data_IF_523501226774
#
_entry.id   IF_523501226774
#
_cell.length_a   1.000
_cell.length_b   1.000
_cell.length_c   1.000
_cell.angle_alpha   90.00
_cell.angle_beta   90.00
_cell.angle_gamma   90.00
#
_symmetry.space_group_name_H-M   'P 1'
#
loop_
_entity.id
_entity.type
_entity.pdbx_description
1 polymer ?
#
# COMPACT_ATOMS: atom_id res chain seq x y z
N UNK A 1 -45.10 7.72 -22.80
CA UNK A 1 -44.20 6.38 -21.80
C UNK A 1 -43.38 6.61 -21.49
N UNK A 2 -41.80 7.35 -21.54
CA UNK A 2 -40.98 7.93 -20.58
C UNK A 2 -41.31 9.08 -20.02
N UNK A 3 -42.08 10.15 -20.19
CA UNK A 3 -42.50 11.04 -19.47
C UNK A 3 -43.06 10.70 -18.62
N UNK A 4 -44.34 9.64 -18.66
CA UNK A 4 -44.83 8.86 -17.24
C UNK A 4 -44.51 8.34 -16.17
N UNK A 5 -43.28 7.72 -16.61
CA UNK A 5 -42.71 7.33 -15.84
C UNK A 5 -42.29 7.90 -15.07
N UNK A 6 -41.32 8.93 -15.38
CA UNK A 6 -40.62 9.91 -14.64
C UNK A 6 -41.90 11.14 -13.70
N UNK A 7 -42.63 10.87 -14.34
CA UNK A 7 -44.24 11.78 -13.38
C UNK A 7 -44.60 11.08 -12.10
N UNK A 8 -44.29 9.69 -12.72
CA UNK A 8 -44.86 8.87 -11.52
C UNK A 8 -44.56 8.77 -10.53
N UNK A 9 -43.39 9.08 -10.74
CA UNK A 9 -41.55 8.82 -9.84
C UNK A 9 -41.48 10.22 -9.10
N UNK A 10 -42.06 11.34 -9.56
CA UNK A 10 -42.41 12.50 -9.28
C UNK A 10 -43.65 12.66 -8.01
N UNK A 11 -44.45 11.82 -7.64
CA UNK A 11 -45.59 12.07 -6.94
C UNK A 11 -46.01 12.13 -5.38
N UNK A 12 -46.23 12.33 -4.93
CA UNK A 12 -46.24 12.88 -3.40
C UNK A 12 -46.30 11.48 -2.37
N UNK A 13 -46.84 10.29 -3.07
CA UNK A 13 -46.59 9.11 -2.46
C UNK A 13 -44.99 8.50 -2.58
N UNK A 14 -44.53 9.06 -3.14
CA UNK A 14 -42.86 8.74 -3.72
C UNK A 14 -41.79 8.91 -3.80
N UNK A 15 -42.16 11.08 -4.28
CA UNK A 15 -40.91 11.97 -4.12
C UNK A 15 -39.91 12.13 -3.69
N UNK A 16 -40.51 11.78 -2.38
CA UNK A 16 -39.39 11.90 -1.19
C UNK A 16 -38.61 10.76 -0.87
N UNK A 17 -38.76 9.68 -1.56
CA UNK A 17 -37.81 8.63 -1.38
C UNK A 17 -36.89 8.25 -2.42
N UNK A 18 -35.62 7.69 -2.23
CA UNK A 18 -34.94 7.13 -3.36
C UNK A 18 -35.47 6.27 -4.39
N UNK A 19 -34.55 6.91 -5.40
CA UNK A 19 -35.14 5.83 -6.87
C UNK A 19 -35.12 4.47 -6.65
N UNK A 20 -34.63 3.77 -5.85
CA UNK A 20 -34.40 2.17 -5.14
C UNK A 20 -36.03 2.18 -4.45
N UNK A 21 -35.80 3.23 -3.09
CA UNK A 21 -36.84 2.94 -2.10
C UNK A 21 -38.35 2.88 -3.20
N UNK A 22 -38.43 4.28 -3.97
CA UNK A 22 -39.49 4.36 -4.93
C UNK A 22 -39.87 3.02 -5.74
N UNK A 23 -39.18 2.92 -6.25
CA UNK A 23 -39.48 1.41 -7.37
C UNK A 23 -39.81 0.26 -6.72
N UNK A 24 -39.16 0.15 -5.29
CA UNK A 24 -40.12 -1.36 -4.19
C UNK A 24 -41.13 -0.67 -3.65
N UNK A 25 -41.34 0.65 -3.38
CA UNK A 25 -42.94 0.79 -3.09
C UNK A 25 -44.09 0.26 -4.18
N UNK A 26 -43.69 0.83 -4.97
CA UNK A 26 -44.67 1.20 -5.94
C UNK A 26 -44.70 -0.26 -6.85
N UNK A 27 -43.99 -1.29 -6.23
CA UNK A 27 -43.98 -3.01 -6.79
C UNK A 27 -44.69 -3.74 -5.69
N UNK A 28 -44.59 -3.55 -4.41
CA UNK A 28 -44.86 -4.05 -3.38
C UNK A 28 -46.54 -3.89 -2.83
N UNK A 29 -46.40 -2.44 -2.55
CA UNK A 29 -47.92 -1.51 -2.14
C UNK A 29 -48.97 -1.19 -3.35
N UNK A 30 -48.29 -0.45 -4.45
CA UNK A 30 -49.23 -0.45 -5.60
C UNK A 30 -49.24 -1.06 -6.90
N UNK A 31 -48.66 -2.32 -6.12
CA UNK A 31 -48.61 -3.63 -7.20
C UNK A 31 -48.50 -2.65 -8.86
N UNK A 32 -47.41 -1.73 -8.73
CA UNK A 32 -47.34 -1.07 -10.70
C UNK A 32 -45.81 -1.54 -10.42
N UNK A 33 -45.63 -1.53 -12.34
CA UNK A 33 -43.94 -1.84 -12.83
C UNK A 33 -44.44 -0.97 -13.70
N UNK A 34 -43.58 -0.07 -14.05
CA UNK A 34 -42.94 0.99 -15.42
C UNK A 34 -41.76 0.41 -15.85
N UNK A 35 -40.55 0.23 -15.33
CA UNK A 35 -39.23 -0.30 -15.90
C UNK A 35 -38.60 -0.89 -15.20
N UNK A 36 -37.30 -1.32 -15.79
CA UNK A 36 -36.29 -2.15 -14.72
C UNK A 36 -35.40 -0.46 -13.89
N UNK A 37 -35.17 -1.18 -12.47
CA UNK A 37 -34.41 0.16 -11.78
C UNK A 37 -33.14 0.72 -12.57
N UNK A 38 -32.59 -0.02 -13.58
CA UNK A 38 -31.63 1.10 -14.54
C UNK A 38 -31.96 1.98 -15.46
N UNK A 39 -32.87 1.37 -16.21
CA UNK A 39 -34.08 2.48 -17.13
C UNK A 39 -34.39 3.74 -16.15
N UNK A 40 -34.73 3.31 -15.07
CA UNK A 40 -35.11 4.72 -13.50
C UNK A 40 -34.40 5.30 -13.92
N UNK A 41 -32.44 4.91 -13.77
CA UNK A 41 -31.62 5.58 -13.01
C UNK A 41 -31.03 6.22 -14.10
N UNK A 42 -30.88 5.85 -15.68
CA UNK A 42 -30.60 6.42 -16.90
C UNK A 42 -31.89 7.55 -17.02
N UNK A 43 -33.01 7.73 -16.99
CA UNK A 43 -34.01 8.53 -17.62
C UNK A 43 -33.88 9.52 -15.89
N UNK A 44 -33.52 9.31 -14.94
CA UNK A 44 -33.96 10.46 -13.99
C UNK A 44 -32.11 11.39 -14.09
N UNK A 45 -31.25 10.43 -14.34
CA UNK A 45 -29.80 11.35 -14.53
C UNK A 45 -29.67 11.75 -15.98
N UNK A 46 -30.54 11.54 -16.89
CA UNK A 46 -30.43 12.54 -18.00
C UNK A 46 -31.53 13.87 -17.97
N UNK A 47 -32.31 13.87 -16.99
CA UNK A 47 -32.95 15.04 -16.75
C UNK A 47 -32.17 15.56 -15.49
N UNK A 48 -31.42 15.38 -14.91
CA UNK A 48 -30.70 16.17 -13.87
C UNK A 48 -31.49 15.85 -12.24
N UNK A 49 -32.33 15.44 -12.70
CA UNK A 49 -33.96 14.75 -11.63
C UNK A 49 -33.27 14.15 -10.25
N UNK A 50 -31.87 13.62 -10.29
CA UNK A 50 -31.15 12.53 -9.85
C UNK A 50 -30.11 13.20 -8.49
N UNK A 51 -30.54 14.74 -8.47
CA UNK A 51 -29.25 15.66 -7.86
C UNK A 51 -29.78 15.11 -6.22
N UNK A 52 -28.31 15.16 -5.26
CA UNK A 52 -28.37 15.08 -3.88
C UNK A 52 -29.40 15.80 -3.25
N UNK A 53 -30.07 15.56 -2.36
CA UNK A 53 -31.30 16.31 -1.75
C UNK A 53 -30.64 17.47 -0.37
N UNK A 54 -29.46 16.66 0.21
CA UNK A 54 -28.65 17.30 1.36
C UNK A 54 -27.44 18.27 0.53
N UNK A 55 -26.65 19.26 1.07
CA UNK A 55 -25.36 19.83 0.69
C UNK A 55 -24.69 18.94 1.08
N UNK A 56 -24.00 17.88 0.81
CA UNK A 56 -22.79 17.15 1.68
C UNK A 56 -21.40 18.75 1.99
N UNK A 57 -21.15 18.98 2.87
CA UNK A 57 -20.20 19.66 3.23
C UNK A 57 -18.87 19.13 2.30
N UNK A 58 -18.28 20.44 1.42
CA UNK A 58 -17.42 19.93 0.56
C UNK A 58 -16.48 19.55 1.11
N UNK A 59 -15.92 18.29 0.67
CA UNK A 59 -14.69 17.93 1.32
C UNK A 59 -13.58 18.80 0.95
N UNK A 60 -12.73 18.97 2.31
CA UNK A 60 -11.84 20.62 2.25
C UNK A 60 -11.08 19.18 1.69
N UNK A 61 -10.29 20.06 0.14
CA UNK A 61 -9.05 19.69 -0.67
C UNK A 61 -7.92 19.70 0.13
N UNK A 62 -7.44 18.60 0.57
CA UNK A 62 -6.20 18.37 1.38
C UNK A 62 -4.97 18.26 0.36
N UNK A 63 -4.16 19.51 0.85
CA UNK A 63 -2.76 19.51 0.07
C UNK A 63 -2.67 17.76 0.15
N UNK A 64 -2.06 17.74 -1.06
CA UNK A 64 -1.27 15.71 -1.40
C UNK A 64 0.07 15.74 -0.40
N UNK A 65 0.28 14.58 -0.24
CA UNK A 65 2.02 14.91 0.24
C UNK A 65 2.72 14.73 -0.92
N UNK A 66 3.78 15.05 -0.77
CA UNK A 66 4.89 15.17 -1.81
C UNK A 66 5.04 14.18 -2.04
N UNK A 67 5.91 14.04 -3.19
CA UNK A 67 5.69 12.93 -3.93
C UNK A 67 6.96 12.66 -4.00
N UNK A 68 7.68 11.72 -3.74
CA UNK A 68 8.65 11.31 -3.51
C UNK A 68 8.59 9.95 -4.66
N UNK A 69 10.42 10.37 -5.17
CA UNK A 69 10.97 9.20 -5.84
C UNK A 69 12.51 8.26 -5.51
N UNK A 70 12.45 6.83 -5.60
CA UNK A 70 13.69 6.40 -5.44
C UNK A 70 13.95 6.12 -7.36
N UNK A 71 15.04 5.98 -7.24
CA UNK A 71 15.50 5.36 -8.34
C UNK A 71 16.82 4.30 -8.53
N UNK A 72 17.58 4.19 -6.87
CA UNK A 72 18.61 3.23 -6.56
C UNK A 72 18.22 3.01 -4.62
N UNK A 73 19.21 2.48 -4.03
CA UNK A 73 18.69 2.20 -3.00
C UNK A 73 19.16 3.65 -2.19
N UNK A 74 18.59 3.43 -0.84
CA UNK A 74 18.80 4.53 0.30
C UNK A 74 18.76 5.88 -0.25
N UNK A 75 17.87 6.23 -1.07
CA UNK A 75 17.15 7.08 -1.38
C UNK A 75 15.71 7.96 -0.91
N UNK A 76 15.35 6.71 -0.95
CA UNK A 76 13.90 6.43 0.10
C UNK A 76 13.66 5.62 1.45
N UNK A 77 13.26 5.78 2.33
CA UNK A 77 12.79 5.11 3.36
C UNK A 77 11.32 4.97 3.84
N UNK A 78 10.20 4.01 4.16
CA UNK A 78 9.50 4.39 4.57
C UNK A 78 9.30 3.45 6.23
N UNK A 79 9.30 4.51 7.12
CA UNK A 79 9.20 3.74 8.84
C UNK A 79 7.84 3.68 9.17
N UNK A 80 7.33 2.35 9.86
CA UNK A 80 6.49 2.26 10.44
C UNK A 80 6.95 1.12 11.93
N UNK A 81 5.14 1.32 12.68
CA UNK A 81 5.76 0.06 13.97
C UNK A 81 4.09 -0.37 13.85
N UNK A 82 4.37 -1.58 14.37
CA UNK A 82 3.56 -3.19 14.25
C UNK A 82 3.82 -3.47 15.60
N UNK A 83 2.38 -3.63 15.75
CA UNK A 83 2.17 -4.55 17.56
C UNK A 83 2.08 -6.01 17.09
N UNK A 84 3.18 -6.69 17.99
CA UNK A 84 3.17 -8.53 18.30
C UNK A 84 2.47 -8.26 19.56
N UNK A 85 1.32 -9.43 19.43
CA UNK A 85 0.60 -10.16 20.68
C UNK A 85 1.51 -10.82 21.45
N UNK A 86 2.12 -10.14 23.21
CA UNK A 86 2.03 -11.09 24.36
C UNK A 86 1.78 -12.33 24.20
N UNK A 87 2.13 -13.60 24.29
CA UNK A 87 1.23 -14.74 24.91
C UNK A 87 0.89 -14.88 26.12
N UNK A 88 1.84 -14.05 27.37
CA UNK A 88 1.87 -13.98 28.39
C UNK A 88 0.98 -13.12 29.01
N UNK A 89 0.40 -12.07 28.97
CA UNK A 89 -0.18 -10.90 28.94
C UNK A 89 -1.14 -10.64 27.86
N UNK A 90 -2.74 -10.37 28.19
CA UNK A 90 -3.47 -10.44 27.74
C UNK A 90 -3.38 -8.40 27.68
N UNK A 91 -3.28 -7.55 26.46
CA UNK A 91 -3.64 -7.09 26.08
C UNK A 91 -2.38 -5.63 26.17
N UNK A 92 -1.51 -6.96 26.65
CA UNK A 92 0.36 -6.46 26.28
C UNK A 92 0.93 -6.52 24.93
N UNK A 93 1.52 -5.85 24.14
CA UNK A 93 1.90 -6.03 23.12
C UNK A 93 3.78 -5.34 23.05
N UNK A 94 4.27 -5.64 22.23
CA UNK A 94 5.55 -5.92 22.12
C UNK A 94 5.49 -4.51 20.57
N UNK A 95 6.35 -3.73 20.55
CA UNK A 95 6.34 -2.92 19.26
C UNK A 95 7.41 -3.00 18.17
N UNK A 96 7.10 -3.73 16.99
CA UNK A 96 8.36 -4.00 15.91
C UNK A 96 8.45 -2.80 15.17
N UNK A 97 9.46 -2.20 15.54
CA UNK A 97 10.00 -0.88 14.35
C UNK A 97 10.93 -1.31 13.50
N UNK A 98 9.86 -0.94 12.01
CA UNK A 98 10.32 -1.46 10.71
C UNK A 98 11.00 -0.32 9.89
N UNK A 99 11.88 0.04 8.88
CA UNK A 99 12.15 0.67 8.01
C UNK A 99 12.24 -0.01 6.73
N UNK A 100 11.78 0.34 5.82
CA UNK A 100 11.65 -0.56 4.21
C UNK A 100 11.88 0.69 3.28
N UNK A 101 13.22 0.25 2.42
CA UNK A 101 13.77 0.87 1.02
C UNK A 101 12.43 0.75 0.28
N UNK A 102 12.48 2.31 -0.31
CA UNK A 102 10.67 2.03 -1.07
C UNK A 102 11.51 1.39 -2.47
N UNK A 103 12.43 1.71 -3.04
CA UNK A 103 13.10 1.07 -4.65
C UNK A 103 12.95 -0.29 -4.49
N UNK A 104 13.89 -0.98 -3.34
CA UNK A 104 14.52 -2.57 -3.34
C UNK A 104 12.83 -3.85 -2.84
N UNK A 105 12.36 -2.74 -1.75
CA UNK A 105 11.55 -3.46 -0.99
C UNK A 105 12.29 -3.88 0.02
N UNK A 106 13.39 -3.80 0.39
CA UNK A 106 14.34 -4.62 1.27
C UNK A 106 13.92 -4.13 2.50
N UNK A 107 13.80 -5.15 3.58
CA UNK A 107 13.90 -4.36 5.21
C UNK A 107 15.18 -4.11 5.38
N UNK A 108 15.63 -2.49 5.78
CA UNK A 108 16.63 -2.30 6.06
C UNK A 108 17.01 -2.40 7.42
N UNK A 109 15.92 -2.41 8.31
CA UNK A 109 16.29 -2.42 9.75
C UNK A 109 14.75 -2.95 10.46
N UNK A 110 15.02 -3.90 11.64
CA UNK A 110 14.02 -3.99 12.17
C UNK A 110 14.47 -4.12 13.37
N UNK A 111 13.70 -4.39 14.48
CA UNK A 111 13.66 -3.85 15.94
C UNK A 111 12.53 -4.08 16.64
N UNK A 112 12.74 -4.88 18.25
CA UNK A 112 11.72 -5.17 19.01
C UNK A 112 11.78 -4.38 20.13
N UNK A 113 10.78 -3.93 20.38
CA UNK A 113 10.60 -2.90 22.37
C UNK A 113 9.78 -3.47 22.63
N UNK A 114 10.08 -3.65 24.21
CA UNK A 114 8.42 -3.50 24.97
C UNK A 114 7.39 -2.02 25.24
N UNK A 115 7.95 -0.42 24.82
CA UNK A 115 7.10 0.13 24.62
C UNK A 115 7.70 0.79 23.49
N UNK A 116 6.65 1.65 23.16
CA UNK A 116 6.67 2.87 22.09
C UNK A 116 7.14 4.14 22.75
N UNK A 117 8.43 5.07 22.38
CA UNK A 117 9.05 5.83 23.01
C UNK A 117 10.04 6.59 22.26
N UNK A 118 10.35 7.92 22.42
CA UNK A 118 10.86 8.32 21.50
C UNK A 118 12.41 8.44 21.39
N UNK A 119 13.15 7.51 22.68
CA UNK A 119 14.17 7.17 22.53
C UNK A 119 15.09 5.54 22.16
N UNK A 120 14.22 4.97 21.98
CA UNK A 120 13.77 3.63 21.37
C UNK A 120 14.25 4.00 19.50
N UNK A 121 13.00 4.90 19.28
CA UNK A 121 12.93 5.77 17.91
C UNK A 121 14.25 6.04 16.86
N UNK A 122 15.09 7.28 18.17
CA UNK A 122 16.20 7.63 17.93
C UNK A 122 17.44 6.73 17.75
N UNK A 123 17.24 5.47 18.72
CA UNK A 123 18.08 4.58 18.40
C UNK A 123 17.90 3.59 17.52
N UNK A 124 16.81 2.90 17.39
CA UNK A 124 16.54 2.56 15.96
C UNK A 124 16.95 2.90 14.92
N UNK A 125 16.48 4.45 14.64
CA UNK A 125 17.17 4.94 13.03
C UNK A 125 18.40 5.43 13.28
N UNK A 126 19.07 5.95 14.49
CA UNK A 126 20.65 6.20 14.21
C UNK A 126 21.49 4.99 14.42
N UNK A 127 21.16 3.81 14.59
CA UNK A 127 21.48 2.46 14.09
C UNK A 127 21.62 2.30 12.99
N UNK A 128 20.35 2.00 12.27
CA UNK A 128 19.89 2.41 10.71
C UNK A 128 20.96 2.99 9.84
N UNK A 129 20.89 4.54 10.37
CA UNK A 129 21.66 5.59 9.52
C UNK A 129 23.26 5.30 9.44
N UNK A 130 23.99 4.78 10.87
CA UNK A 130 24.98 4.31 10.57
C UNK A 130 25.51 2.99 9.88
N UNK A 131 24.77 2.12 9.61
CA UNK A 131 24.56 0.72 9.57
C UNK A 131 24.74 0.98 8.00
N UNK A 132 24.06 2.17 7.12
CA UNK A 132 24.43 2.00 5.41
C UNK A 132 24.69 3.25 5.43
N UNK A 133 25.72 3.94 6.35
CA UNK A 133 26.69 4.74 6.07
C UNK A 133 25.94 6.13 5.55
N UNK A 134 24.85 6.79 5.83
CA UNK A 134 23.95 7.67 4.87
C UNK A 134 24.99 9.08 5.43
N UNK A 135 24.60 9.67 4.49
CA UNK A 135 25.00 11.40 4.02
C UNK A 135 23.86 11.84 4.07
N UNK A 136 24.18 13.39 4.68
CA UNK A 136 23.59 14.43 5.21
C UNK A 136 22.66 14.85 3.39
N UNK A 137 21.14 15.05 2.96
CA UNK A 137 20.89 15.52 2.01
C UNK A 137 20.57 13.95 1.11
N UNK A 138 21.12 12.82 1.32
CA UNK A 138 21.01 11.64 0.66
C UNK A 138 19.64 10.82 1.23
N UNK A 139 18.96 10.69 1.69
CA UNK A 139 17.82 10.19 2.45
C UNK A 139 16.83 10.81 2.62
N UNK A 140 15.15 10.92 2.09
CA UNK A 140 14.13 11.04 2.68
C UNK A 140 13.86 9.76 3.73
N UNK A 141 13.45 9.93 4.45
CA UNK A 141 12.17 8.97 5.43
C UNK A 141 10.85 9.86 5.71
N UNK A 142 9.82 8.68 4.83
CA UNK A 142 8.53 8.93 5.14
C UNK A 142 8.29 8.20 6.40
N UNK A 143 7.29 8.63 7.45
CA UNK A 143 6.63 8.12 8.30
C UNK A 143 5.24 8.52 8.67
N UNK A 144 4.76 7.69 9.40
CA UNK A 144 3.07 8.07 9.58
C UNK A 144 3.23 9.02 11.00
N UNK A 145 1.77 9.59 10.89
CA UNK A 145 1.83 10.33 12.42
C UNK A 145 2.06 9.90 13.74
N UNK A 146 2.42 8.95 14.21
CA UNK A 146 2.82 8.27 15.15
C UNK A 146 3.35 9.12 16.24
N UNK A 147 3.27 8.91 17.79
CA UNK A 147 3.96 10.08 18.78
C UNK A 147 4.99 9.93 19.12
N UNK A 148 5.86 8.93 18.76
CA UNK A 148 7.84 8.69 18.67
C UNK A 148 8.08 9.14 17.44
N UNK A 149 7.26 8.90 16.29
CA UNK A 149 7.78 9.80 15.31
C UNK A 149 7.96 11.19 14.74
N UNK A 150 6.96 11.89 16.03
CA UNK A 150 6.75 13.29 16.18
C UNK A 150 7.48 13.98 17.13
N UNK A 151 7.94 12.94 17.94
CA UNK A 151 8.87 13.64 19.28
C UNK A 151 9.92 14.65 18.70
N UNK A 152 10.17 15.57 19.46
CA UNK A 152 11.15 16.33 19.63
C UNK A 152 12.68 15.61 19.10
N UNK A 153 13.18 14.59 20.52
CA UNK A 153 14.55 13.80 20.05
C UNK A 153 14.91 12.91 18.50
N UNK A 154 13.60 12.58 18.21
CA UNK A 154 13.53 12.20 17.12
C UNK A 154 13.64 12.91 15.38
N UNK A 155 13.25 13.83 15.66
CA UNK A 155 13.40 15.39 15.14
C UNK A 155 14.40 15.54 14.94
N UNK A 156 15.04 15.93 16.19
CA UNK A 156 16.59 16.64 16.17
C UNK A 156 17.58 15.37 15.60
N UNK A 157 17.68 14.47 15.92
CA UNK A 157 18.04 13.18 15.03
C UNK A 157 18.23 13.41 13.61
N UNK A 158 17.13 13.70 13.00
CA UNK A 158 16.93 13.41 11.77
C UNK A 158 17.41 14.85 11.04
N UNK A 159 17.12 15.91 11.58
CA UNK A 159 17.97 17.49 11.41
C UNK A 159 19.09 17.47 11.32
N UNK A 160 19.83 16.70 12.31
CA UNK A 160 21.50 16.15 12.35
C UNK A 160 22.28 15.12 11.90
N UNK A 161 21.54 14.55 10.96
CA UNK A 161 22.19 13.92 10.23
C UNK A 161 21.33 14.35 8.62
N UNK A 162 20.79 15.81 8.47
CA UNK A 162 20.60 15.85 7.16
C UNK A 162 19.76 15.05 6.31
N UNK A 163 18.70 14.31 7.16
CA UNK A 163 17.84 13.66 6.33
C UNK A 163 16.63 14.48 6.46
N UNK A 164 15.96 14.45 5.09
CA UNK A 164 14.67 14.93 4.95
C UNK A 164 13.61 14.08 5.24
N UNK A 165 12.99 14.66 5.72
CA UNK A 165 11.60 14.05 6.35
C UNK A 165 10.61 14.20 6.51
N UNK A 166 9.56 13.51 5.90
CA UNK A 166 7.98 13.62 5.20
C UNK A 166 7.18 12.54 6.50
N UNK A 167 5.83 13.15 5.89
CA UNK A 167 4.89 12.71 6.84
C UNK A 167 3.24 12.60 6.02
N UNK A 168 2.91 11.41 6.54
CA UNK A 168 1.49 11.29 5.85
C UNK A 168 0.51 12.30 6.43
N UNK A 169 -0.60 12.42 6.01
CA UNK A 169 -1.51 13.17 6.32
C UNK A 169 -2.42 12.50 7.38
N UNK A 170 -2.57 13.71 8.57
CA UNK A 170 -3.57 13.47 9.62
C UNK A 170 -4.94 12.99 9.28
N UNK A 171 -4.95 11.34 9.82
CA UNK A 171 -6.21 10.64 9.61
C UNK A 171 -6.39 10.46 8.36
N UNK A 172 -5.08 9.69 7.64
CA UNK A 172 -4.96 8.95 6.28
C UNK A 172 -4.24 8.27 6.69
N UNK A 173 -4.32 6.85 6.70
CA UNK A 173 -3.30 5.52 6.60
C UNK A 173 -2.94 4.99 5.76
N UNK A 174 -3.36 5.56 4.55
CA UNK A 174 -2.60 5.25 2.78
C UNK A 174 -1.63 5.78 2.38
N UNK A 175 -1.20 6.51 3.25
CA UNK A 175 0.00 7.40 2.45
C UNK A 175 1.64 6.67 3.02
N UNK A 176 1.48 5.55 3.42
CA UNK A 176 2.58 4.53 3.67
C UNK A 176 2.08 2.88 3.02
N UNK A 177 2.37 2.75 2.02
CA UNK A 177 1.70 1.66 0.75
C UNK A 177 3.05 0.66 1.28
N UNK A 178 4.17 0.98 1.40
CA UNK A 178 5.29 -0.11 1.48
C UNK A 178 5.41 -0.68 2.31
N UNK A 179 5.21 0.04 4.11
CA UNK A 179 5.35 -0.46 5.03
C UNK A 179 4.11 -1.29 5.40
N UNK A 180 3.00 -1.01 4.88
CA UNK A 180 1.66 -1.76 5.15
C UNK A 180 1.48 -3.04 4.80
N UNK A 181 1.96 -3.11 3.33
CA UNK A 181 2.65 -4.23 2.29
C UNK A 181 2.96 -5.17 3.13
N UNK A 182 4.54 -4.44 3.29
CA UNK A 182 5.29 -5.47 4.18
C UNK A 182 4.72 -6.05 5.37
N UNK A 183 4.15 -5.49 6.47
CA UNK A 183 3.32 -6.02 7.58
C UNK A 183 2.23 -6.93 6.84
N UNK A 184 1.45 -6.83 5.94
CA UNK A 184 0.55 -7.55 5.81
C UNK A 184 1.71 -9.24 5.44
N UNK A 185 2.56 -9.06 4.54
CA UNK A 185 3.49 -10.34 4.17
C UNK A 185 4.07 -10.84 5.75
N UNK A 186 4.44 -10.04 6.67
CA UNK A 186 5.05 -10.10 8.28
C UNK A 186 3.61 -11.28 8.80
N UNK A 187 2.47 -10.85 8.59
CA UNK A 187 1.24 -11.28 9.39
C UNK A 187 0.73 -12.91 8.56
N UNK A 188 1.05 -12.43 7.50
CA UNK A 188 -0.14 -13.71 7.01
C UNK A 188 0.88 -14.45 5.40
N UNK A 189 1.71 -14.22 5.28
CA UNK A 189 2.71 -14.67 4.41
C UNK A 189 2.83 -16.45 5.06
N UNK A 190 2.74 -17.66 4.31
CA UNK A 190 3.13 -18.78 4.51
C UNK A 190 4.67 -19.25 4.80
N UNK A 191 6.01 -18.00 4.72
CA UNK A 191 6.63 -18.21 4.70
C UNK A 191 7.71 -18.40 6.07
N UNK A 192 6.90 -17.87 7.10
CA UNK A 192 7.28 -17.66 8.44
C UNK A 192 6.03 -18.11 9.06
N UNK A 193 5.54 -19.08 9.52
CA UNK A 193 4.36 -18.60 10.21
C UNK A 193 4.34 -17.46 11.31
N UNK A 194 3.71 -16.23 11.40
CA UNK A 194 3.33 -15.99 12.70
C UNK A 194 2.71 -17.04 13.90
N UNK A 195 3.31 -16.71 14.69
CA UNK A 195 2.52 -16.94 16.17
C UNK A 195 1.17 -16.38 16.63
N UNK A 196 0.14 -17.65 16.11
CA UNK A 196 -0.60 -16.88 16.89
C UNK A 196 -1.56 -16.60 18.54
N UNK A 197 -0.59 -17.46 18.70
CA UNK A 197 -0.65 -17.25 20.39
C UNK A 197 0.12 -16.03 21.05
N UNK A 198 0.90 -15.20 20.12
CA UNK A 198 1.76 -14.09 20.53
C UNK A 198 2.89 -14.72 20.63
N UNK A 199 4.24 -13.79 21.52
CA UNK A 199 5.73 -14.13 21.81
C UNK A 199 5.41 -14.16 23.67
N UNK A 200 6.39 -14.67 23.59
CA UNK A 200 6.52 -14.98 25.60
C UNK A 200 7.30 -13.72 25.60
N UNK A 201 8.10 -13.16 25.07
CA UNK A 201 9.00 -12.19 25.12
C UNK A 201 9.38 -11.18 24.15
N UNK A 202 10.29 -10.42 24.69
CA UNK A 202 10.29 -9.36 23.55
C UNK A 202 11.86 -9.58 23.25
N UNK A 203 13.02 -10.58 23.59
CA UNK A 203 13.49 -11.42 22.48
C UNK A 203 13.10 -12.22 21.83
N UNK A 204 12.16 -13.06 22.07
CA UNK A 204 11.69 -14.09 21.41
C UNK A 204 10.69 -13.40 19.90
N UNK A 205 10.48 -12.64 20.47
CA UNK A 205 9.60 -11.65 19.44
C UNK A 205 11.01 -10.87 18.92
N UNK A 206 11.85 -10.04 19.01
CA UNK A 206 12.95 -9.33 18.27
C UNK A 206 14.01 -11.10 17.45
N UNK A 207 14.08 -12.38 17.68
CA UNK A 207 14.60 -13.60 17.43
C UNK A 207 14.20 -13.18 16.22
N UNK A 208 12.40 -13.77 16.11
CA UNK A 208 11.80 -13.84 15.18
C UNK A 208 11.28 -13.27 14.19
N UNK A 209 11.20 -11.66 14.52
CA UNK A 209 11.45 -10.71 13.35
C UNK A 209 12.65 -10.61 13.19
N UNK A 210 13.70 -11.21 13.16
CA UNK A 210 14.95 -10.29 12.34
C UNK A 210 15.10 -11.63 11.54
N UNK A 211 14.58 -13.61 12.01
CA UNK A 211 14.50 -14.91 11.24
C UNK A 211 13.67 -13.88 10.20
N UNK A 212 12.32 -14.11 10.33
CA UNK A 212 11.40 -13.37 8.97
C UNK A 212 12.16 -11.84 7.84
N UNK A 213 12.75 -11.21 8.79
CA UNK A 213 13.25 -10.36 7.82
C UNK A 213 14.63 -10.61 7.37
N UNK A 214 15.29 -11.50 7.80
CA UNK A 214 16.20 -12.24 6.49
C UNK A 214 15.49 -13.42 5.87
N UNK A 215 14.96 -13.88 5.87
CA UNK A 215 14.34 -14.60 4.91
C UNK A 215 13.52 -14.30 3.64
N UNK A 216 12.86 -13.26 4.46
CA UNK A 216 12.24 -11.76 3.80
C UNK A 216 12.99 -11.19 2.92
N UNK A 217 13.90 -10.36 2.92
CA UNK A 217 15.16 -10.00 2.56
C UNK A 217 15.99 -10.80 1.19
N UNK A 218 16.45 -12.37 1.41
CA UNK A 218 17.41 -12.82 0.52
C UNK A 218 16.20 -14.04 0.16
N UNK A 219 15.33 -14.54 0.73
CA UNK A 219 14.73 -15.58 -0.13
C UNK A 219 13.01 -15.21 -0.58
N UNK A 220 12.17 -14.25 -0.22
CA UNK A 220 10.95 -14.06 -0.62
C UNK A 220 11.08 -12.89 -1.75
N UNK A 221 10.26 -13.99 -3.00
CA UNK A 221 10.13 -13.52 -4.13
C UNK A 221 8.84 -11.97 -3.90
N UNK A 222 9.21 -11.27 -4.53
CA UNK A 222 8.60 -10.30 -4.40
C UNK A 222 7.75 -9.48 -5.13
N UNK A 223 6.48 -9.67 -5.55
CA UNK A 223 5.55 -9.85 -6.97
C UNK A 223 6.29 -7.88 -7.22
N UNK A 224 5.86 -6.46 -6.17
CA UNK A 224 6.39 -5.59 -6.57
C UNK A 224 7.76 -5.36 -7.38
N UNK A 225 8.62 -6.17 -7.25
CA UNK A 225 9.85 -6.29 -8.23
C UNK A 225 10.16 -7.04 -9.24
N UNK A 226 8.78 -7.55 -9.38
CA UNK A 226 8.89 -8.56 -10.59
C UNK A 226 9.87 -9.72 -10.37
N UNK A 227 9.02 -10.39 -9.11
CA UNK A 227 9.63 -11.26 -8.49
C UNK A 227 11.20 -12.36 -8.46
N UNK A 228 11.97 -10.70 -8.19
CA UNK A 228 13.57 -10.59 -7.41
C UNK A 228 13.05 -10.37 -6.03
N UNK A 229 14.22 -11.14 -5.47
CA UNK A 229 14.14 -11.22 -3.96
C UNK A 229 14.39 -9.41 -3.49
N UNK A 230 14.15 -8.67 -2.63
CA UNK A 230 14.35 -7.27 -1.83
C UNK A 230 15.80 -7.25 -2.14
N UNK A 231 16.63 -8.21 -1.27
CA UNK A 231 17.71 -8.38 -1.24
C UNK A 231 18.72 -7.99 -2.36
N UNK A 232 18.55 -8.85 -3.61
CA UNK A 232 19.02 -8.98 -4.70
C UNK A 232 18.79 -7.92 -5.36
N UNK A 233 17.69 -6.97 -5.43
CA UNK A 233 16.89 -5.55 -5.89
C UNK A 233 18.14 -4.25 -4.98
N UNK A 234 18.18 -4.72 -3.91
CA UNK A 234 18.95 -3.82 -2.95
C UNK A 234 20.54 -3.48 -3.60
N UNK A 235 20.89 -4.84 -3.83
CA UNK A 235 22.32 -4.85 -4.72
C UNK A 235 22.05 -4.81 -5.99
N UNK A 236 21.21 -4.51 -6.53
CA UNK A 236 21.35 -3.97 -8.36
C UNK A 236 21.76 -5.40 -9.11
N UNK A 237 21.09 -6.29 -8.56
CA UNK A 237 21.29 -7.73 -9.05
C UNK A 237 19.89 -7.87 -9.85
N UNK A 238 19.04 -7.27 -10.07
CA UNK A 238 17.71 -7.69 -10.63
C UNK A 238 17.88 -7.76 -12.15
N UNK A 239 18.51 -6.65 -12.47
CA UNK A 239 18.95 -6.88 -14.13
C UNK A 239 18.93 -7.86 -14.73
N UNK A 240 20.07 -8.34 -13.93
CA UNK A 240 20.80 -10.46 -14.16
C UNK A 240 20.33 -11.68 -14.31
N UNK A 241 19.40 -11.34 -13.01
CA UNK A 241 18.46 -12.62 -12.72
C UNK A 241 16.90 -11.97 -13.72
N UNK A 242 16.33 -11.36 -14.17
CA UNK A 242 15.70 -10.70 -14.90
C UNK A 242 15.66 -11.26 -16.61
N UNK A 243 17.28 -11.37 -17.54
CA UNK A 243 17.76 -11.05 -18.14
C UNK A 243 17.41 -12.61 -18.65
N UNK A 244 18.11 -13.72 -16.85
CA UNK A 244 18.39 -15.11 -17.28
C UNK A 244 16.78 -15.34 -17.41
N UNK A 245 16.20 -14.81 -16.90
CA UNK A 245 14.59 -15.25 -16.68
C UNK A 245 14.25 -15.26 -17.65
N UNK A 246 14.22 -14.08 -18.63
CA UNK A 246 13.99 -13.72 -20.20
C UNK A 246 14.52 -15.03 -20.51
N UNK A 247 16.08 -15.37 -20.78
CA UNK A 247 16.24 -16.10 -21.88
C UNK A 247 15.65 -17.65 -21.67
N UNK A 248 15.60 -17.93 -20.22
CA UNK A 248 14.98 -19.21 -19.80
C UNK A 248 13.21 -19.01 -20.56
N UNK A 249 12.69 -18.37 -20.63
CA UNK A 249 11.34 -18.27 -20.73
C UNK A 249 11.24 -18.49 -22.33
N UNK A 250 12.11 -17.58 -23.29
CA UNK A 250 12.56 -17.43 -24.37
C UNK A 250 12.78 -18.87 -25.01
N UNK A 251 13.45 -19.64 -24.81
CA UNK A 251 14.14 -21.41 -25.01
C UNK A 251 13.06 -21.93 -24.44
N UNK A 252 12.18 -22.01 -23.33
CA UNK A 252 11.36 -22.75 -23.03
C UNK A 252 9.97 -22.50 -24.23
N UNK A 253 10.05 -21.57 -24.46
CA UNK A 253 8.93 -21.13 -25.66
C UNK A 253 9.49 -21.99 -27.50
N UNK A 254 10.97 -21.59 -27.62
CA UNK A 254 11.14 -22.23 -28.74
C UNK A 254 11.22 -23.93 -28.67
N UNK A 255 11.49 -24.54 -27.85
CA UNK A 255 11.16 -26.14 -27.41
C UNK A 255 9.69 -26.18 -27.18
N UNK A 256 8.99 -25.58 -26.95
CA UNK A 256 7.34 -25.94 -26.49
C UNK A 256 6.50 -25.30 -26.99
N UNK A 257 6.57 -24.39 -28.35
CA UNK A 257 5.56 -23.18 -28.44
C UNK A 257 4.00 -23.46 -28.07
N UNK A 258 3.59 -24.70 -28.46
CA UNK A 258 2.21 -25.10 -28.26
C UNK A 258 1.78 -24.74 -26.80
N UNK A 259 2.51 -24.54 -25.65
CA UNK A 259 2.11 -23.72 -23.99
C UNK A 259 1.73 -22.13 -24.50
N UNK A 260 2.09 -21.53 -24.96
CA UNK A 260 2.14 -20.23 -25.43
C UNK A 260 0.62 -19.73 -26.21
N UNK A 261 -0.57 -19.36 -25.83
CA UNK A 261 -1.45 -18.71 -26.77
C UNK A 261 -1.08 -17.45 -26.82
N UNK A 262 -0.03 -17.16 -27.62
CA UNK A 262 -0.07 -15.48 -28.57
C UNK A 262 1.30 -15.85 -28.25
N UNK A 263 1.45 -13.86 -28.69
CA UNK A 263 3.15 -13.49 -28.29
C UNK A 263 3.88 -13.05 -27.06
N UNK A 264 2.76 -13.30 -25.82
CA UNK A 264 3.14 -12.89 -24.53
C UNK A 264 3.74 -13.73 -23.93
N UNK A 265 4.84 -13.03 -23.23
CA UNK A 265 5.80 -13.79 -22.51
C UNK A 265 5.93 -13.11 -21.40
N UNK A 266 6.21 -13.43 -19.86
CA UNK A 266 6.26 -12.67 -18.82
C UNK A 266 7.27 -11.86 -18.44
N UNK A 267 6.81 -10.89 -17.93
CA UNK A 267 7.41 -9.45 -18.26
C UNK A 267 8.84 -9.27 -17.11
N UNK A 268 9.55 -9.92 -17.62
CA UNK A 268 10.92 -9.02 -17.25
C UNK A 268 12.05 -8.16 -17.31
N UNK A 269 10.97 -6.80 -17.13
CA UNK A 269 11.71 -5.53 -18.00
C UNK A 269 12.20 -5.42 -16.24
N UNK A 270 13.40 -5.05 -15.87
CA UNK A 270 13.78 -4.29 -14.54
C UNK A 270 13.01 -2.97 -14.12
N UNK A 271 12.48 -3.04 -13.02
CA UNK A 271 11.85 -1.21 -12.92
C UNK A 271 12.31 -0.83 -12.47
N UNK A 272 12.20 0.31 -12.78
CA UNK A 272 13.44 2.05 -12.85
C UNK A 272 13.41 2.85 -11.88
N UNK A 273 12.58 3.75 -11.80
CA UNK A 273 12.09 4.87 -10.86
C UNK A 273 10.85 4.34 -10.16
N UNK A 274 10.73 4.26 -8.67
CA UNK A 274 9.89 4.25 -7.83
C UNK A 274 9.37 4.75 -7.11
N UNK A 275 8.08 5.50 -6.81
CA UNK A 275 6.99 6.56 -6.32
C UNK A 275 6.59 5.98 -4.93
N UNK A 276 7.16 7.13 -4.12
CA UNK A 276 6.27 6.87 -3.27
C UNK A 276 5.36 8.43 -2.94
N UNK A 277 4.05 8.12 -2.90
CA UNK A 277 3.02 8.73 -3.01
C UNK A 277 2.70 9.87 -4.47
N UNK A 278 2.42 9.03 -5.57
CA UNK A 278 2.68 9.15 -6.79
C UNK A 278 1.79 10.13 -7.12
N UNK A 279 1.61 11.33 -7.68
CA UNK A 279 0.74 11.98 -8.28
C UNK A 279 -0.02 11.57 -9.68
N UNK A 280 -1.05 12.34 -10.17
CA UNK A 280 -1.95 11.41 -11.59
C UNK A 280 -1.20 11.81 -12.55
N UNK A 281 -0.40 10.53 -13.07
CA UNK A 281 0.29 10.41 -14.18
C UNK A 281 1.70 10.26 -14.35
N UNK A 282 1.97 10.23 -12.73
CA UNK A 282 3.45 9.61 -12.70
C UNK A 282 3.82 8.35 -13.03
N UNK A 283 2.40 7.51 -12.56
CA UNK A 283 2.39 5.82 -12.58
C UNK A 283 2.27 5.40 -14.11
N UNK A 284 2.60 6.36 -15.27
CA UNK A 284 1.82 6.03 -16.51
C UNK A 284 3.83 4.72 -17.08
N UNK A 285 3.65 3.99 -16.14
CA UNK A 285 4.47 2.90 -16.72
C UNK A 285 3.49 2.99 -18.32
N UNK A 286 4.03 3.80 -19.29
CA UNK A 286 3.64 3.41 -20.69
C UNK A 286 3.16 1.60 -21.58
N UNK A 287 2.14 0.92 -21.15
CA UNK A 287 1.80 -0.30 -21.08
C UNK A 287 2.58 -0.09 -22.75
N UNK A 288 3.40 -1.06 -23.27
CA UNK A 288 3.72 -0.90 -24.59
C UNK A 288 2.29 -1.91 -25.34
N UNK A 289 2.38 -1.27 -26.39
CA UNK A 289 1.12 -1.53 -26.98
C UNK A 289 1.07 -3.27 -27.67
N UNK A 290 0.77 -4.28 -27.51
CA UNK A 290 0.51 -5.57 -27.51
C UNK A 290 0.36 -6.46 -25.95
N UNK A 291 -0.88 -6.32 -25.55
CA UNK A 291 -1.43 -7.31 -24.40
C UNK A 291 -2.84 -6.88 -24.47
N UNK A 292 -3.55 -7.90 -25.37
CA UNK A 292 -4.73 -8.13 -25.51
C UNK A 292 -4.63 -9.41 -25.85
#
# INVERSE_FOLDING_TARGET
MREQIVERFCREDVRDLSLTQAFYKLLDENKEYWCSLSTLYRLFRARGLNARRAPTRKARLRSRPTAYSAEKPNEVWTWDITYLRSSTYTGRFYYAYVIVDVYSRMVVSARVFDADNADFAVRFLGDAFRKYGIRPGQLVVHSDNGASMKAAPTMALLEKNGIIFSHSRPRVSNDNPYSESFFRTLKYSGDCLYPRDGFNSVEEAEQWVQSFVEHYNEHHRHRGIRMVTPGQRYRCEDAEVLRRRRETMLEARRNHPERWIGDSVLNCTPIGRVWLNPENGQLEEKRLPGAA
#
